data_IF_112797522978
#
_entry.id   IF_112797522978
#
_cell.length_a   1.000
_cell.length_b   1.000
_cell.length_c   1.000
_cell.angle_alpha   90.00
_cell.angle_beta   90.00
_cell.angle_gamma   90.00
#
_symmetry.space_group_name_H-M   'P 1'
#
loop_
_entity.id
_entity.type
_entity.pdbx_description
1 polymer ?
#
# COMPACT_ATOMS: atom_id res chain seq x y z
N UNK A 1 -1.18 -15.56 -27.28
CA UNK A 1 -0.98 -14.22 -26.91
C UNK A 1 0.64 -14.02 -25.55
N UNK A 2 1.83 -13.02 -26.97
CA UNK A 2 3.30 -13.08 -26.82
C UNK A 2 2.89 -11.77 -25.42
N UNK A 3 3.38 -12.17 -24.17
CA UNK A 3 3.41 -10.83 -23.39
C UNK A 3 4.80 -9.99 -24.06
N UNK A 4 4.83 -8.62 -23.62
CA UNK A 4 5.28 -7.17 -24.00
C UNK A 4 6.56 -7.64 -22.94
N UNK A 5 7.65 -7.43 -23.33
CA UNK A 5 8.39 -7.61 -22.39
C UNK A 5 8.84 -6.75 -20.91
N UNK A 6 8.80 -7.85 -20.40
CA UNK A 6 9.01 -7.44 -18.74
C UNK A 6 9.36 -6.54 -18.35
N UNK A 7 8.64 -5.47 -17.87
CA UNK A 7 9.36 -3.74 -17.07
C UNK A 7 10.07 -4.59 -15.87
N UNK A 8 11.87 -4.55 -15.95
CA UNK A 8 12.17 -4.67 -14.81
C UNK A 8 11.74 -3.27 -13.80
N UNK A 9 10.62 -3.97 -12.76
CA UNK A 9 10.80 -2.93 -11.16
C UNK A 9 12.20 -3.44 -10.50
N UNK A 10 12.75 -2.30 -9.70
CA UNK A 10 13.72 -1.87 -9.18
C UNK A 10 13.76 -3.49 -8.13
N UNK A 11 14.69 -4.46 -8.12
CA UNK A 11 14.65 -5.48 -6.95
C UNK A 11 14.55 -4.87 -5.71
N UNK A 12 13.49 -5.35 -4.99
CA UNK A 12 13.09 -4.63 -3.54
C UNK A 12 12.81 -5.63 -2.27
N UNK A 13 13.75 -5.66 -1.42
CA UNK A 13 13.71 -6.14 -0.05
C UNK A 13 12.72 -7.36 0.04
N UNK A 14 12.96 -8.52 0.08
CA UNK A 14 11.93 -9.65 0.82
C UNK A 14 10.90 -9.90 0.06
N UNK A 15 10.83 -10.07 -1.02
CA UNK A 15 9.29 -10.38 -1.87
C UNK A 15 9.43 -11.91 -2.85
N UNK A 16 9.55 -12.95 -2.32
CA UNK A 16 10.11 -14.14 -2.85
C UNK A 16 8.90 -14.45 -4.24
N UNK A 17 7.57 -14.13 -3.62
CA UNK A 17 6.55 -14.55 -4.77
C UNK A 17 6.93 -13.40 -6.40
N UNK A 18 6.74 -12.49 -5.79
CA UNK A 18 7.48 -11.38 -7.28
C UNK A 18 8.88 -11.74 -7.89
N UNK A 19 9.99 -11.84 -7.09
CA UNK A 19 11.26 -12.23 -7.68
C UNK A 19 11.03 -13.97 -8.79
N UNK A 20 9.86 -14.97 -8.33
CA UNK A 20 9.45 -15.94 -8.63
C UNK A 20 8.81 -15.22 -9.88
N UNK A 21 7.98 -14.73 -9.61
CA UNK A 21 6.84 -14.13 -11.03
C UNK A 21 8.16 -13.74 -12.32
N UNK A 22 8.99 -12.70 -11.68
CA UNK A 22 9.91 -12.35 -12.55
C UNK A 22 10.46 -13.55 -12.98
N UNK A 23 10.69 -14.72 -12.44
CA UNK A 23 11.58 -16.20 -13.08
C UNK A 23 11.03 -16.74 -14.26
N UNK A 24 9.45 -16.54 -13.98
CA UNK A 24 8.75 -17.26 -15.05
C UNK A 24 7.85 -18.26 -14.05
N UNK A 25 7.65 -18.50 -12.25
CA UNK A 25 7.55 -19.50 -11.81
C UNK A 25 8.21 -20.34 -11.52
N UNK A 26 9.38 -20.32 -12.28
CA UNK A 26 10.09 -21.92 -12.10
C UNK A 26 10.54 -22.21 -11.19
N UNK A 27 11.00 -21.38 -9.91
CA UNK A 27 11.38 -22.50 -8.41
C UNK A 27 11.03 -20.81 -7.53
N UNK A 28 10.55 -21.23 -6.33
CA UNK A 28 10.28 -20.62 -4.88
C UNK A 28 11.82 -20.25 -4.68
N UNK A 29 12.57 -19.43 -3.93
CA UNK A 29 13.38 -19.27 -3.25
C UNK A 29 13.44 -18.50 -1.96
N UNK A 30 13.15 -19.47 -1.11
CA UNK A 30 12.73 -18.69 0.52
C UNK A 30 13.92 -17.45 0.57
N UNK A 31 13.41 -16.34 1.45
CA UNK A 31 14.10 -15.80 1.80
C UNK A 31 13.79 -14.87 3.42
N UNK A 32 14.92 -14.54 4.07
CA UNK A 32 14.32 -13.16 5.46
C UNK A 32 13.74 -12.27 4.83
N UNK A 33 12.45 -12.28 5.38
CA UNK A 33 11.70 -11.48 4.79
C UNK A 33 12.19 -10.07 5.84
N UNK A 34 12.27 -8.76 5.02
CA UNK A 34 13.10 -7.62 5.68
C UNK A 34 11.36 -7.04 6.40
N UNK A 35 11.95 -6.14 7.33
CA UNK A 35 10.67 -5.00 7.93
C UNK A 35 10.14 -4.45 6.82
N UNK A 36 9.00 -4.38 7.06
CA UNK A 36 7.74 -3.50 6.11
C UNK A 36 6.67 -2.74 6.56
N UNK A 37 6.56 -2.10 6.47
CA UNK A 37 4.84 -1.14 6.89
C UNK A 37 3.91 -2.00 6.95
N UNK A 38 3.79 -2.73 6.20
CA UNK A 38 2.94 -3.77 5.47
C UNK A 38 3.05 -5.10 5.93
N UNK A 39 2.98 -5.20 7.40
CA UNK A 39 4.04 -6.23 8.29
C UNK A 39 3.21 -7.51 7.88
N UNK A 40 1.61 -7.48 7.61
CA UNK A 40 1.04 -8.73 7.24
C UNK A 40 1.32 -9.84 6.03
N UNK A 41 1.78 -8.99 5.39
CA UNK A 41 2.50 -9.36 4.08
C UNK A 41 4.36 -9.90 4.53
N UNK A 42 4.16 -9.39 5.56
CA UNK A 42 6.44 -9.70 5.51
C UNK A 42 6.58 -11.36 5.56
N UNK A 43 6.60 -11.86 4.95
CA UNK A 43 6.40 -13.67 4.46
C UNK A 43 7.49 -14.12 3.68
N UNK A 44 8.72 -14.42 4.18
CA UNK A 44 9.87 -15.27 3.10
C UNK A 44 9.80 -16.45 2.86
N UNK A 45 8.61 -16.66 3.16
CA UNK A 45 8.61 -18.15 2.97
C UNK A 45 6.79 -18.77 2.72
N UNK A 46 5.93 -18.16 1.50
CA UNK A 46 5.16 -17.94 1.47
C UNK A 46 4.28 -19.66 1.45
N UNK A 47 3.48 -20.71 2.42
CA UNK A 47 2.80 -21.54 1.96
C UNK A 47 2.10 -21.72 1.07
N UNK A 48 1.35 -20.75 0.52
CA UNK A 48 0.13 -20.87 -0.32
C UNK A 48 1.08 -20.75 -2.21
N UNK A 49 1.60 -20.98 -2.12
CA UNK A 49 2.40 -20.37 -3.34
C UNK A 49 2.30 -21.33 -4.36
N UNK A 50 2.10 -22.72 -4.39
CA UNK A 50 1.70 -23.28 -5.28
C UNK A 50 0.31 -22.61 -5.63
N UNK A 51 -0.61 -22.29 -4.62
CA UNK A 51 -2.31 -21.80 -5.43
C UNK A 51 -1.90 -20.28 -5.60
N UNK A 52 -0.82 -19.71 -5.20
CA UNK A 52 -1.07 -18.10 -5.55
C UNK A 52 -0.79 -18.03 -7.24
N UNK A 53 0.34 -19.19 -7.62
CA UNK A 53 0.87 -18.90 -9.23
C UNK A 53 -0.13 -19.61 -9.94
N UNK A 54 -0.83 -20.70 -9.35
CA UNK A 54 -2.33 -21.38 -10.34
C UNK A 54 -2.96 -20.53 -10.54
N UNK A 55 -3.39 -19.82 -9.52
CA UNK A 55 -4.11 -18.57 -9.54
C UNK A 55 -4.15 -17.32 -10.93
N UNK A 56 -2.89 -16.72 -10.85
CA UNK A 56 -2.02 -16.08 -11.41
C UNK A 56 -2.09 -16.46 -12.52
N UNK A 57 -1.28 -17.73 -13.25
CA UNK A 57 -1.60 -18.60 -14.54
C UNK A 57 -2.76 -18.41 -15.23
N UNK A 58 -3.98 -18.83 -14.04
CA UNK A 58 -5.09 -19.23 -14.66
C UNK A 58 -5.96 -17.89 -15.08
N UNK A 59 -5.86 -17.05 -14.09
CA UNK A 59 -6.50 -15.78 -14.73
C UNK A 59 -5.83 -14.60 -15.52
N UNK A 60 -4.64 -14.67 -15.86
CA UNK A 60 -3.72 -14.39 -16.77
C UNK A 60 -3.63 -12.78 -15.98
N UNK A 61 -3.50 -13.36 -14.93
CA UNK A 61 -2.60 -12.25 -13.66
C UNK A 61 -1.47 -11.61 -13.68
N UNK A 62 -1.56 -10.52 -12.78
CA UNK A 62 -0.13 -9.92 -13.33
C UNK A 62 0.22 -10.09 -10.94
N UNK A 63 1.83 -10.00 -10.66
CA UNK A 63 2.20 -9.03 -9.82
C UNK A 63 3.22 -8.14 -10.22
N UNK A 64 2.99 -7.36 -9.13
CA UNK A 64 3.52 -5.76 -8.89
C UNK A 64 4.31 -5.56 -7.08
N UNK A 65 5.50 -5.11 -7.49
CA UNK A 65 5.73 -4.74 -6.28
C UNK A 65 5.83 -3.38 -6.38
N UNK A 66 5.37 -3.04 -4.78
CA UNK A 66 5.39 -1.24 -4.25
C UNK A 66 6.80 -1.48 -3.28
N UNK A 67 7.04 0.11 -3.63
CA UNK A 67 8.16 0.57 -2.43
C UNK A 67 7.35 0.99 -0.73
N UNK A 68 8.10 1.16 -0.07
CA UNK A 68 7.34 1.80 1.19
C UNK A 68 6.78 3.04 1.07
N UNK A 69 7.28 4.02 0.51
CA UNK A 69 7.52 5.25 0.15
C UNK A 69 6.05 5.13 -1.14
N UNK A 70 5.37 4.48 -1.94
CA UNK A 70 4.30 4.06 -2.71
C UNK A 70 3.56 3.72 -2.03
N UNK A 71 3.63 2.54 -1.40
CA UNK A 71 2.32 2.47 -0.77
C UNK A 71 1.85 3.32 0.53
N UNK A 72 2.37 3.76 1.73
CA UNK A 72 2.48 4.85 2.06
C UNK A 72 1.70 6.31 1.62
N UNK A 73 2.38 6.58 0.46
CA UNK A 73 1.37 7.80 -0.37
C UNK A 73 -0.14 7.47 -1.03
N UNK A 74 -0.21 5.98 -1.44
CA UNK A 74 -1.24 5.20 -2.07
C UNK A 74 -2.28 5.76 -0.89
N UNK A 75 -2.03 4.97 0.87
CA UNK A 75 -2.80 4.40 1.28
C UNK A 75 -3.39 6.02 2.11
N UNK A 76 -2.91 7.22 2.27
CA UNK A 76 -2.94 8.27 2.66
C UNK A 76 -3.78 9.27 1.26
N UNK A 77 -3.23 8.85 0.02
CA UNK A 77 -4.32 9.32 -0.70
C UNK A 77 -5.97 8.73 -0.65
N UNK A 78 -5.91 7.42 -0.20
CA UNK A 78 -7.05 6.71 -0.27
C UNK A 78 -7.78 7.60 1.07
N UNK A 79 -7.31 7.75 2.16
CA UNK A 79 -7.50 8.89 3.24
C UNK A 79 -8.60 9.93 3.01
N UNK A 80 -7.71 10.21 1.99
CA UNK A 80 -8.30 12.34 1.76
C UNK A 80 -9.59 11.62 0.32
N UNK A 81 -10.11 10.36 0.65
CA UNK A 81 -11.39 10.14 -0.19
C UNK A 81 -12.25 9.08 0.70
N UNK A 82 -11.84 9.53 2.13
CA UNK A 82 -12.71 8.81 3.23
C UNK A 82 -12.38 7.31 3.48
N UNK A 83 -11.92 6.39 2.79
CA UNK A 83 -11.36 4.97 2.61
C UNK A 83 -10.10 4.73 4.27
N UNK A 84 -9.78 5.83 4.92
CA UNK A 84 -8.57 5.54 6.08
C UNK A 84 -8.27 3.89 5.97
N UNK A 85 -7.14 3.47 5.07
CA UNK A 85 -6.91 2.47 4.73
C UNK A 85 -5.55 1.93 5.37
N UNK A 86 -5.74 0.53 5.75
CA UNK A 86 -4.23 -0.17 6.29
C UNK A 86 -3.27 0.04 5.11
N UNK A 87 -1.84 -0.10 5.44
CA UNK A 87 -0.96 -0.24 4.71
C UNK A 87 -0.81 -1.26 3.99
N UNK A 88 -1.63 -2.53 3.96
CA UNK A 88 -1.78 -3.71 3.20
C UNK A 88 -3.03 -3.14 2.00
N UNK A 89 -3.63 -2.62 2.16
CA UNK A 89 -4.31 -1.69 1.09
C UNK A 89 -4.08 -0.77 0.44
N UNK A 90 -2.85 0.03 1.23
CA UNK A 90 -1.74 1.39 0.57
C UNK A 90 -1.12 -0.04 -0.87
N UNK A 91 -0.59 -1.58 -0.02
CA UNK A 91 0.31 -1.73 -1.09
C UNK A 91 -0.84 -2.09 -2.54
N UNK A 92 -1.66 -2.76 -2.29
CA UNK A 92 -3.04 -2.90 -3.51
C UNK A 92 -2.99 -1.66 -4.38
N UNK A 93 -3.81 -0.45 -3.59
CA UNK A 93 -3.87 0.93 -4.11
C UNK A 93 -2.38 1.56 -4.94
N UNK A 94 -1.02 1.17 -4.77
CA UNK A 94 0.08 1.29 -5.25
C UNK A 94 0.37 0.69 -5.82
N UNK A 95 0.03 -0.44 -6.31
CA UNK A 95 -0.20 -1.42 -7.03
C UNK A 95 -0.87 -0.75 -8.41
N UNK A 96 -2.15 -0.38 -8.00
CA UNK A 96 -2.89 -0.39 -8.87
C UNK A 96 -2.38 1.05 -10.09
N UNK A 97 -1.78 2.00 -9.39
CA UNK A 97 -1.60 3.47 -9.66
C UNK A 97 -0.49 3.00 -10.60
N UNK A 98 0.62 2.56 -10.33
CA UNK A 98 1.69 1.48 -11.02
C UNK A 98 0.96 1.21 -12.31
N UNK A 99 0.11 0.45 -12.54
CA UNK A 99 -0.54 -0.37 -13.74
C UNK A 99 -1.46 0.55 -14.74
N UNK A 100 -1.84 1.32 -13.97
CA UNK A 100 -2.92 2.17 -14.56
C UNK A 100 -1.52 2.98 -15.13
N UNK A 101 -0.34 3.54 -14.32
CA UNK A 101 0.19 5.01 -14.74
C UNK A 101 1.41 3.85 -16.53
N UNK A 102 1.28 2.55 -15.94
CA UNK A 102 1.98 1.67 -16.99
C UNK A 102 1.14 1.19 -18.35
N UNK A 103 -0.40 1.92 -18.72
CA UNK A 103 -1.28 1.43 -19.44
C UNK A 103 -1.68 -0.02 -19.62
N UNK A 104 -1.27 -0.63 -18.58
CA UNK A 104 -2.24 -2.10 -18.29
C UNK A 104 -3.34 -2.04 -17.70
N UNK A 105 -3.96 -0.91 -17.05
CA UNK A 105 -5.11 -0.93 -16.69
C UNK A 105 -5.84 0.16 -17.76
N UNK A 106 -6.69 0.43 -18.22
CA UNK A 106 -7.83 1.59 -19.21
C UNK A 106 -8.66 2.35 -17.95
N UNK A 107 -8.43 3.51 -18.76
CA UNK A 107 -9.50 4.47 -17.61
C UNK A 107 -10.88 3.61 -17.23
N UNK A 108 -11.45 3.27 -18.36
CA UNK A 108 -12.60 2.69 -19.23
C UNK A 108 -13.41 1.77 -18.12
N UNK A 109 -11.75 0.62 -17.33
CA UNK A 109 -12.08 -0.64 -16.86
C UNK A 109 -12.86 -0.62 -15.73
N UNK A 110 -14.00 -1.70 -15.12
CA UNK A 110 -14.03 -1.62 -13.62
C UNK A 110 -13.14 -1.88 -13.00
N UNK A 111 -12.31 -1.61 -12.16
CA UNK A 111 -11.44 -2.35 -11.11
C UNK A 111 -12.29 -2.53 -9.59
N UNK A 112 -11.54 -3.46 -9.04
CA UNK A 112 -11.75 -3.78 -7.92
C UNK A 112 -10.71 -4.17 -6.82
N UNK A 113 -10.62 -3.16 -5.46
CA UNK A 113 -9.81 -3.26 -4.70
C UNK A 113 -9.82 -4.24 -3.30
N UNK A 114 -9.18 -5.00 -3.01
CA UNK A 114 -9.74 -5.57 -1.81
C UNK A 114 -8.76 -4.80 -0.66
N UNK A 115 -9.49 -3.91 0.38
CA UNK A 115 -9.45 -3.51 1.59
C UNK A 115 -9.54 -4.65 2.62
N UNK A 116 -8.40 -4.74 2.88
CA UNK A 116 -8.19 -5.62 3.89
C UNK A 116 -8.54 -5.66 5.75
N UNK A 117 -8.38 -4.19 6.13
CA UNK A 117 -8.18 -3.67 7.18
C UNK A 117 -8.32 -2.28 7.15
N UNK A 118 -9.00 -1.63 8.33
CA UNK A 118 -9.66 -0.53 8.51
C UNK A 118 -7.95 0.48 9.21
N UNK A 119 -7.64 1.50 8.90
CA UNK A 119 -6.53 1.71 9.59
C UNK A 119 -6.50 2.47 10.78
N UNK A 120 -7.79 2.05 12.01
CA UNK A 120 -7.42 2.60 13.05
C UNK A 120 -6.79 1.23 13.91
N UNK A 121 -6.62 0.25 12.99
CA UNK A 121 -5.65 -0.96 13.60
C UNK A 121 -4.30 -0.79 13.36
N UNK A 122 -3.92 0.10 12.21
CA UNK A 122 -2.67 0.26 12.09
C UNK A 122 -2.11 2.33 12.32
N UNK A 123 -2.62 2.20 13.82
CA UNK A 123 -2.36 3.73 14.15
C UNK A 123 -0.84 4.43 14.37
N UNK A 124 0.20 3.86 14.15
CA UNK A 124 1.25 3.72 14.36
C UNK A 124 1.74 4.45 12.98
N UNK A 125 1.40 3.43 11.99
CA UNK A 125 1.82 3.72 10.88
C UNK A 125 0.54 5.24 9.97
N UNK A 126 -0.42 5.86 10.63
CA UNK A 126 -1.12 6.58 9.96
C UNK A 126 -0.77 8.06 11.07
N UNK A 127 -0.48 8.34 12.59
CA UNK A 127 0.36 9.12 13.11
C UNK A 127 1.92 9.55 12.82
N UNK A 128 2.33 8.33 12.34
CA UNK A 128 3.98 8.35 12.10
C UNK A 128 3.78 8.69 10.66
N UNK A 129 2.88 8.72 9.65
CA UNK A 129 3.17 9.68 8.47
C UNK A 129 3.08 10.91 8.62
N UNK A 130 2.15 11.18 9.03
CA UNK A 130 1.56 12.62 9.60
C UNK A 130 2.50 13.67 9.85
N UNK A 131 3.11 12.74 11.10
CA UNK A 131 4.34 13.75 11.94
C UNK A 131 5.84 13.24 11.18
N UNK A 132 5.85 12.79 9.91
CA UNK A 132 6.91 12.38 9.24
C UNK A 132 7.76 11.78 9.69
N UNK A 133 7.53 10.45 10.61
CA UNK A 133 8.39 9.88 11.76
C UNK A 133 8.75 8.35 10.90
N UNK A 134 8.46 8.76 9.12
CA UNK A 134 8.84 7.04 8.31
C UNK A 134 9.89 7.64 7.84
N UNK A 135 10.80 6.32 7.78
CA UNK A 135 12.11 6.33 7.30
C UNK A 135 11.76 6.40 5.70
N UNK A 136 12.54 7.40 4.93
CA UNK A 136 12.48 6.95 3.36
C UNK A 136 11.42 7.61 2.77
N UNK A 137 10.63 8.12 3.07
CA UNK A 137 9.04 8.78 2.91
C UNK A 137 9.32 9.94 2.48
N UNK A 138 8.65 10.57 1.42
CA UNK A 138 8.28 11.48 0.86
C UNK A 138 6.78 11.81 1.31
N UNK A 139 6.83 12.69 2.06
CA UNK A 139 4.90 12.66 2.68
C UNK A 139 4.05 13.82 1.95
N UNK A 140 3.70 13.19 0.82
CA UNK A 140 3.04 13.95 -0.19
C UNK A 140 1.19 14.64 0.44
N UNK A 141 1.14 13.54 1.51
CA UNK A 141 -0.65 13.99 2.01
C UNK A 141 -0.74 14.32 3.80
N UNK A 142 0.56 14.23 4.01
CA UNK A 142 0.79 14.68 5.14
C UNK A 142 0.06 15.60 5.80
N UNK A 143 -1.03 16.02 7.17
CA UNK A 143 -2.25 16.61 7.74
C UNK A 143 -1.03 17.03 8.72
N UNK A 144 -1.14 18.13 9.83
CA UNK A 144 -1.36 18.54 11.03
C UNK A 144 -1.64 17.36 11.90
N UNK A 145 -1.12 17.38 12.69
CA UNK A 145 -1.54 15.87 13.95
C UNK A 145 -1.64 16.77 15.25
N UNK A 146 -3.18 16.74 16.02
CA UNK A 146 -3.69 17.26 16.74
C UNK A 146 -3.37 16.54 18.26
N UNK A 147 -2.76 16.62 19.20
CA UNK A 147 -3.13 15.82 20.22
C UNK A 147 -4.18 16.67 21.03
N UNK A 148 -5.37 15.57 21.51
CA UNK A 148 -6.41 16.14 22.66
C UNK A 148 -6.42 15.24 23.82
N UNK A 149 -6.58 15.66 24.74
CA UNK A 149 -7.39 14.29 25.93
C UNK A 149 -8.29 13.51 25.70
N UNK A 150 -8.89 12.58 25.56
CA UNK A 150 -10.14 11.17 25.36
C UNK A 150 -11.02 12.26 26.21
N UNK A 151 -11.50 13.79 25.77
CA UNK A 151 -12.69 14.49 26.22
C UNK A 151 -13.47 15.21 24.75
N UNK A 152 -14.60 14.77 25.45
CA UNK A 152 -15.59 15.41 23.61
C UNK A 152 -15.26 17.17 23.33
N UNK A 153 -14.95 17.67 24.57
CA UNK A 153 -14.81 19.28 24.64
C UNK A 153 -13.46 19.48 24.05
N UNK A 154 -12.77 19.05 24.67
CA UNK A 154 -11.24 19.07 24.12
C UNK A 154 -11.37 18.81 22.74
N UNK A 155 -12.03 18.29 22.39
CA UNK A 155 -11.85 17.79 21.13
C UNK A 155 -12.62 18.50 19.86
N UNK A 156 -13.90 19.21 19.95
CA UNK A 156 -14.44 19.80 20.13
C UNK A 156 -14.27 21.07 19.32
N UNK A 157 -13.28 21.87 20.49
CA UNK A 157 -12.39 23.14 20.97
C UNK A 157 -11.76 23.39 19.61
N UNK A 158 -10.76 22.26 19.51
CA UNK A 158 -9.55 21.79 18.60
C UNK A 158 -10.21 22.24 16.95
N UNK A 159 -11.16 21.01 16.65
CA UNK A 159 -11.81 21.44 15.60
C UNK A 159 -12.32 22.67 15.66
N UNK A 160 -13.43 22.95 15.90
CA UNK A 160 -13.91 24.75 15.70
C UNK A 160 -12.95 24.91 15.55
N UNK A 161 -11.96 25.33 16.17
CA UNK A 161 -10.51 26.41 15.58
C UNK A 161 -9.67 26.14 14.30
N UNK A 162 -9.83 24.85 14.13
CA UNK A 162 -9.11 24.45 12.85
C UNK A 162 -9.66 24.57 11.65
N UNK A 163 -11.40 24.62 12.06
CA UNK A 163 -12.27 24.66 10.89
C UNK A 163 -12.25 26.21 10.77
N UNK A 164 -12.22 27.52 11.68
CA UNK A 164 -12.68 28.84 11.21
C UNK A 164 -11.18 29.04 10.88
N UNK A 165 -10.01 28.60 11.19
CA UNK A 165 -8.29 29.04 10.27
C UNK A 165 -8.65 28.80 8.74
N UNK A 166 -9.47 27.41 8.36
CA UNK A 166 -9.33 27.32 7.21
C UNK A 166 -10.20 27.74 5.93
N UNK A 167 -11.18 28.71 6.87
CA UNK A 167 -12.19 29.25 5.97
C UNK A 167 -11.60 31.05 5.36
N UNK A 168 -10.53 31.66 6.25
CA UNK A 168 -9.93 32.88 6.30
C UNK A 168 -8.87 32.46 4.96
#
# INVERSE_FOLDING_TARGET
MRWPARKKWPKRNGNPFYQAYERGFDKLVPMQAKKTLASAIQIGNPVSYPKAVRAIQKTNGMVVSVTEEELANAAHRGDRIGLYCCPHTGVALGALEKLVAAGKIDKEENVVVISTAHGLKFTEFKVGYHEKKLENICFKFANPVFKAPADLGAVMDILKKEMSERRR
#
